data_IF_309828196481
#
_entry.id   IF_309828196481
#
_cell.length_a   1.000
_cell.length_b   1.000
_cell.length_c   1.000
_cell.angle_alpha   90.00
_cell.angle_beta   90.00
_cell.angle_gamma   90.00
#
_symmetry.space_group_name_H-M   'P 1'
#
loop_
_entity.id
_entity.type
_entity.pdbx_description
1 polymer ?
#
# COMPACT_ATOMS: atom_id res chain seq x y z
N UNK A 1 39.11 -18.14 19.16
CA UNK A 1 39.11 -17.12 18.91
C UNK A 1 38.00 -16.62 19.26
N UNK A 2 37.69 -16.46 20.96
CA UNK A 2 36.15 -16.50 21.93
C UNK A 2 36.06 -15.03 22.18
N UNK A 3 35.53 -14.33 20.97
CA UNK A 3 34.95 -12.98 21.13
C UNK A 3 33.40 -13.18 21.90
N UNK A 4 32.88 -11.61 22.25
CA UNK A 4 31.59 -11.66 22.67
C UNK A 4 30.62 -12.94 21.73
N UNK A 5 29.51 -12.81 22.17
CA UNK A 5 28.04 -13.14 21.36
C UNK A 5 27.48 -12.62 20.77
N UNK A 6 27.33 -12.02 19.24
CA UNK A 6 27.02 -11.22 18.30
C UNK A 6 25.80 -10.51 18.96
N UNK A 7 24.72 -11.51 19.74
CA UNK A 7 23.30 -11.09 20.72
C UNK A 7 23.79 -10.00 21.52
N UNK A 8 24.96 -10.30 21.93
CA UNK A 8 25.77 -9.50 23.20
C UNK A 8 26.29 -8.14 23.18
N UNK A 9 26.89 -8.35 21.83
CA UNK A 9 27.39 -7.18 21.18
C UNK A 9 27.06 -6.51 20.56
N UNK A 10 26.13 -6.30 20.10
CA UNK A 10 24.64 -5.26 19.54
C UNK A 10 24.04 -4.47 20.44
N UNK A 11 24.24 -5.46 21.68
CA UNK A 11 23.04 -4.92 22.99
C UNK A 11 23.88 -3.80 23.79
N UNK A 12 25.51 -4.35 24.16
CA UNK A 12 26.72 -3.72 24.27
C UNK A 12 27.04 -2.61 23.73
N UNK A 13 27.34 -2.18 22.40
CA UNK A 13 27.60 -1.54 21.40
C UNK A 13 26.19 -0.33 20.98
N UNK A 14 24.85 -0.53 21.94
CA UNK A 14 23.77 0.29 21.52
C UNK A 14 23.27 0.31 20.31
N UNK A 15 23.39 -0.65 19.46
CA UNK A 15 22.66 -1.50 18.25
C UNK A 15 21.69 -1.89 18.33
N UNK A 16 21.09 -2.58 19.37
CA UNK A 16 19.71 -3.20 19.97
C UNK A 16 19.22 -2.92 21.40
N UNK A 17 18.45 -2.75 21.67
CA UNK A 17 17.72 -2.16 23.06
C UNK A 17 17.42 -3.47 24.12
N UNK A 18 17.21 -4.48 23.44
CA UNK A 18 17.28 -5.72 24.04
C UNK A 18 18.19 -7.08 23.26
N UNK A 19 18.30 -7.79 24.10
CA UNK A 19 19.07 -9.18 23.81
C UNK A 19 18.10 -9.69 22.67
N UNK A 20 16.92 -10.00 22.58
CA UNK A 20 15.84 -10.42 21.87
C UNK A 20 15.31 -9.57 20.73
N UNK A 21 15.48 -8.30 20.82
CA UNK A 21 15.83 -7.54 20.02
C UNK A 21 17.03 -7.82 18.89
N UNK A 22 17.99 -7.68 19.36
CA UNK A 22 19.32 -8.17 18.75
C UNK A 22 19.20 -9.42 17.32
N UNK A 23 18.75 -10.58 18.62
CA UNK A 23 18.45 -11.89 17.84
C UNK A 23 17.78 -11.49 16.65
N UNK A 24 16.21 -10.92 16.94
CA UNK A 24 15.86 -10.91 15.53
C UNK A 24 16.36 -10.07 14.28
N UNK A 25 17.25 -9.39 14.88
CA UNK A 25 18.18 -8.42 13.29
C UNK A 25 18.60 -9.08 13.15
N UNK A 26 20.01 -9.98 13.36
CA UNK A 26 20.20 -11.26 13.05
C UNK A 26 19.70 -12.36 12.32
N UNK A 27 18.52 -12.81 12.73
CA UNK A 27 17.95 -13.48 12.05
C UNK A 27 17.11 -13.22 10.83
N UNK A 28 16.70 -11.74 10.95
CA UNK A 28 16.10 -10.91 10.08
C UNK A 28 17.72 -10.91 8.13
N UNK A 29 18.83 -10.86 9.05
CA UNK A 29 19.66 -10.52 7.86
C UNK A 29 19.96 -9.09 7.69
N UNK A 30 19.92 -8.61 8.97
CA UNK A 30 20.43 -7.25 9.16
C UNK A 30 21.41 -6.61 9.88
N UNK A 31 22.53 -8.18 9.85
CA UNK A 31 23.21 -7.53 10.27
C UNK A 31 24.70 -8.22 9.55
N UNK A 32 25.46 -7.18 9.16
CA UNK A 32 26.92 -7.48 9.12
C UNK A 32 28.30 -7.56 9.36
N UNK A 33 28.94 -8.31 9.47
CA UNK A 33 30.43 -8.74 9.98
C UNK A 33 31.35 -8.26 9.13
N UNK A 34 32.46 -7.38 8.48
CA UNK A 34 33.42 -7.58 7.77
C UNK A 34 32.88 -7.37 6.39
N UNK A 35 31.61 -6.68 6.56
CA UNK A 35 31.27 -6.88 4.89
C UNK A 35 30.07 -8.07 4.57
N UNK A 36 30.26 -9.31 5.33
CA UNK A 36 29.61 -10.17 5.04
C UNK A 36 28.28 -10.34 6.03
N UNK A 37 27.05 -10.88 5.65
CA UNK A 37 25.76 -11.53 6.31
C UNK A 37 26.16 -12.22 7.40
N UNK A 38 25.92 -12.06 8.77
CA UNK A 38 25.72 -12.59 9.93
C UNK A 38 25.29 -13.64 10.23
N UNK A 39 26.03 -14.86 10.85
CA UNK A 39 25.66 -16.18 10.38
C UNK A 39 24.50 -16.50 11.39
N UNK A 40 24.77 -16.66 12.78
CA UNK A 40 23.32 -16.69 14.32
C UNK A 40 23.95 -16.03 15.28
N UNK A 41 22.70 -15.71 16.09
CA UNK A 41 23.02 -14.58 16.90
C UNK A 41 23.85 -14.66 18.07
N UNK A 42 24.15 -15.95 18.06
CA UNK A 42 25.06 -16.88 18.94
C UNK A 42 26.65 -17.00 18.36
N UNK A 43 26.88 -16.44 17.27
CA UNK A 43 28.24 -16.44 16.50
C UNK A 43 29.38 -15.18 17.45
N UNK A 44 30.07 -15.75 17.35
CA UNK A 44 31.55 -14.96 18.32
C UNK A 44 32.02 -13.58 17.28
N UNK A 45 31.88 -12.75 17.68
CA UNK A 45 32.62 -11.39 17.42
C UNK A 45 33.81 -11.37 17.43
N UNK A 46 35.02 -11.26 16.38
CA UNK A 46 36.28 -11.31 16.58
C UNK A 46 36.47 -9.69 17.01
N UNK A 47 37.75 -9.49 18.02
CA UNK A 47 38.16 -8.36 18.17
C UNK A 47 38.88 -7.59 16.97
N UNK A 48 37.90 -6.11 16.79
CA UNK A 48 38.38 -5.58 15.43
C UNK A 48 37.32 -5.28 14.77
N UNK A 49 36.60 -6.77 14.41
CA UNK A 49 35.63 -6.88 13.34
C UNK A 49 34.39 -5.69 13.45
N UNK A 50 34.54 -5.39 12.26
CA UNK A 50 33.46 -4.03 11.86
C UNK A 50 32.06 -4.74 11.76
N UNK A 51 31.15 -4.47 12.56
CA UNK A 51 29.95 -4.69 12.48
C UNK A 51 28.55 -4.10 12.62
N UNK A 52 27.69 -3.95 11.59
CA UNK A 52 27.48 -3.10 10.62
C UNK A 52 26.07 -3.36 11.00
N UNK A 53 24.94 -2.35 10.95
CA UNK A 53 23.67 -2.87 10.70
C UNK A 53 22.80 -2.40 9.41
N UNK A 54 22.38 -3.27 8.08
CA UNK A 54 21.59 -3.03 7.36
C UNK A 54 20.57 -1.84 7.45
N UNK A 55 19.98 -0.99 7.19
CA UNK A 55 18.81 -0.46 7.42
C UNK A 55 17.76 -1.27 7.07
N UNK A 56 16.36 -1.32 7.94
CA UNK A 56 15.64 -2.16 7.31
C UNK A 56 14.75 -1.51 6.68
N UNK A 57 13.56 -2.60 6.45
CA UNK A 57 12.80 -1.79 4.85
C UNK A 57 12.53 -0.83 5.61
N UNK A 58 12.15 0.34 4.65
CA UNK A 58 12.07 1.75 5.33
C UNK A 58 10.22 1.75 5.42
N UNK A 59 9.69 1.24 5.39
CA UNK A 59 8.45 0.62 5.35
C UNK A 59 7.87 -0.26 5.87
N UNK A 60 6.48 -0.39 6.29
CA UNK A 60 6.06 -1.76 6.91
C UNK A 60 5.63 -2.88 5.69
N UNK A 61 5.80 -2.53 4.61
CA UNK A 61 5.14 -3.25 3.19
C UNK A 61 5.54 -2.38 2.33
N UNK A 62 5.60 -3.01 1.15
CA UNK A 62 6.06 -2.29 -0.50
C UNK A 62 4.51 -1.73 -0.86
N UNK A 63 3.43 -2.00 -0.72
CA UNK A 63 2.39 -0.54 -0.77
C UNK A 63 2.82 0.62 -0.40
N UNK A 64 3.34 0.97 0.54
CA UNK A 64 4.10 2.20 0.71
C UNK A 64 4.38 3.09 -0.16
N UNK A 65 5.53 2.34 -1.15
CA UNK A 65 6.38 2.86 -2.06
C UNK A 65 5.28 3.02 -3.21
N UNK A 66 4.54 2.27 -3.48
CA UNK A 66 3.05 1.89 -4.97
C UNK A 66 2.99 3.21 -4.57
N UNK A 67 1.79 3.81 -3.28
CA UNK A 67 0.74 4.86 -2.64
C UNK A 67 2.14 6.11 -2.80
N UNK A 68 3.47 5.79 -2.74
CA UNK A 68 4.06 7.50 -2.60
C UNK A 68 4.76 7.95 -3.96
N UNK A 69 4.59 6.74 -5.36
CA UNK A 69 4.40 7.36 -6.32
C UNK A 69 2.93 8.08 -7.27
N UNK A 70 1.92 7.15 -6.57
CA UNK A 70 0.61 7.77 -6.91
C UNK A 70 0.26 8.69 -6.36
N UNK A 71 0.45 9.19 -5.11
CA UNK A 71 0.35 10.52 -4.55
C UNK A 71 1.20 11.53 -5.05
N UNK A 72 2.74 11.84 -5.38
CA UNK A 72 3.29 12.23 -6.42
C UNK A 72 2.94 12.93 -7.34
N UNK A 73 2.73 11.56 -8.65
CA UNK A 73 2.22 11.88 -9.83
C UNK A 73 1.23 12.62 -9.88
N UNK A 74 -0.16 11.94 -9.34
CA UNK A 74 -1.42 12.36 -9.13
C UNK A 74 -1.76 13.31 -8.55
N UNK A 75 -0.79 14.28 -7.46
CA UNK A 75 -0.65 15.50 -6.82
C UNK A 75 -1.53 15.35 -5.80
N UNK A 76 -2.10 14.39 -5.08
CA UNK A 76 -2.96 13.98 -3.75
C UNK A 76 -1.97 14.31 -2.43
N UNK A 77 -2.56 15.24 -1.70
CA UNK A 77 -2.31 15.56 -0.57
C UNK A 77 -3.26 15.11 0.21
N UNK A 78 -2.66 13.73 1.62
CA UNK A 78 -3.49 13.69 2.15
C UNK A 78 -3.43 14.87 3.45
N UNK A 79 -2.57 15.61 3.80
CA UNK A 79 -2.32 16.57 4.89
C UNK A 79 -3.86 17.40 5.35
N UNK A 80 -3.64 16.82 6.84
CA UNK A 80 -5.12 17.61 7.42
C UNK A 80 -6.04 17.09 7.11
N UNK A 81 -6.27 15.91 6.45
CA UNK A 81 -7.52 14.88 5.72
C UNK A 81 -7.55 14.03 6.90
N UNK A 82 -8.95 13.25 6.98
CA UNK A 82 -9.40 12.27 7.95
C UNK A 82 -9.18 11.03 6.81
N UNK A 83 -8.21 9.98 6.21
CA UNK A 83 -8.68 9.03 5.56
C UNK A 83 -9.49 7.51 5.78
N UNK A 84 -9.53 7.06 4.82
CA UNK A 84 -9.76 5.53 4.74
C UNK A 84 -8.77 4.68 4.38
N UNK A 85 -8.33 3.47 4.54
CA UNK A 85 -7.04 2.72 3.35
C UNK A 85 -7.94 1.34 3.64
N UNK A 86 -8.55 1.02 2.55
CA UNK A 86 -9.32 -0.21 2.34
C UNK A 86 -8.32 -1.35 1.45
N UNK A 87 -8.33 -2.83 2.50
CA UNK A 87 -7.40 -3.22 1.84
C UNK A 87 -5.97 -3.16 2.91
N UNK A 88 -6.29 -2.34 4.05
CA UNK A 88 -4.96 -2.06 4.64
C UNK A 88 -3.74 -3.14 5.00
N UNK A 89 -4.06 -4.34 4.95
CA UNK A 89 -3.28 -5.79 5.15
C UNK A 89 -2.20 -5.21 6.33
N UNK A 90 -0.56 -5.00 5.78
CA UNK A 90 0.23 -4.67 6.79
C UNK A 90 0.34 -3.21 7.04
N UNK A 91 -0.07 -2.41 6.61
CA UNK A 91 -0.38 -1.09 7.05
C UNK A 91 0.30 -0.56 5.66
N UNK A 92 0.98 -0.79 4.74
CA UNK A 92 2.03 0.35 3.72
C UNK A 92 0.93 1.53 3.31
N UNK A 93 -0.23 1.11 2.94
CA UNK A 93 -1.04 2.59 2.43
C UNK A 93 -1.20 3.42 3.70
N UNK A 94 -1.63 2.82 4.66
CA UNK A 94 -1.63 3.20 6.31
C UNK A 94 -0.77 4.07 6.21
N UNK A 95 0.57 3.70 6.68
CA UNK A 95 1.85 3.96 6.42
C UNK A 95 1.90 5.46 6.02
N UNK A 96 2.05 5.07 4.63
CA UNK A 96 1.95 6.26 3.31
C UNK A 96 1.16 7.58 3.68
N UNK A 97 0.15 7.30 4.09
CA UNK A 97 -1.10 8.04 4.28
C UNK A 97 -0.70 9.22 5.83
N UNK A 98 -0.56 8.70 6.81
CA UNK A 98 0.40 9.05 8.01
C UNK A 98 1.65 9.91 7.98
N UNK A 99 2.44 9.29 6.64
CA UNK A 99 3.70 10.08 6.69
C UNK A 99 3.32 11.79 5.51
N UNK A 100 2.71 11.27 4.71
CA UNK A 100 1.81 12.35 4.17
C UNK A 100 1.07 13.66 5.27
N UNK A 101 0.82 13.04 6.14
CA UNK A 101 0.20 14.10 7.53
C UNK A 101 -1.70 13.75 7.52
N UNK A 102 -1.72 12.86 6.76
CA UNK A 102 -3.15 12.35 7.59
C UNK A 102 -3.34 12.84 8.95
N UNK A 103 -4.69 13.18 8.81
CA UNK A 103 -4.93 13.40 10.86
C UNK A 103 -5.68 12.10 11.28
N UNK A 104 -6.19 11.10 10.81
CA UNK A 104 -6.85 10.05 11.10
C UNK A 104 -6.65 9.05 9.97
N UNK A 105 -6.59 7.98 10.24
CA UNK A 105 -6.66 6.54 9.11
C UNK A 105 -7.22 5.70 9.55
N UNK A 106 -8.59 5.42 9.02
CA UNK A 106 -9.21 4.45 9.58
C UNK A 106 -8.51 2.58 8.49
N UNK A 107 -8.12 1.82 9.13
CA UNK A 107 -7.30 0.85 8.39
C UNK A 107 -7.91 0.14 8.17
N UNK A 108 -8.90 -0.57 7.10
CA UNK A 108 -9.92 -1.56 6.79
C UNK A 108 -9.52 -2.50 6.35
N UNK A 109 -9.38 -3.84 6.80
CA UNK A 109 -9.08 -5.00 6.38
C UNK A 109 -10.32 -6.29 6.27
N UNK A 110 -10.39 -7.39 5.72
CA UNK A 110 -11.38 -8.50 6.01
C UNK A 110 -10.26 -9.51 6.82
N UNK A 111 -9.09 -9.62 6.58
CA UNK A 111 -7.91 -10.71 7.25
C UNK A 111 -8.60 -9.78 9.34
N UNK A 112 -7.79 -10.30 9.92
CA UNK A 112 -7.25 -10.17 11.07
C UNK A 112 -6.13 -10.25 11.41
N UNK A 113 -5.94 -8.55 12.46
CA UNK A 113 -4.18 -8.53 13.13
C UNK A 113 -2.87 -8.64 11.94
N UNK A 114 -3.21 -8.37 10.79
CA UNK A 114 -2.59 -8.25 9.75
C UNK A 114 -1.72 -6.65 10.07
N UNK A 115 -2.40 -5.59 10.59
CA UNK A 115 -1.55 -4.62 10.15
C UNK A 115 -0.21 -4.51 11.37
N UNK A 116 0.74 -3.87 10.68
CA UNK A 116 2.40 -3.96 11.87
C UNK A 116 1.92 -3.24 12.98
N UNK A 117 2.83 -3.98 14.21
CA UNK A 117 2.59 -3.23 15.73
C UNK A 117 2.67 -1.97 15.75
N UNK A 118 3.64 -0.92 14.75
CA UNK A 118 3.95 0.19 15.23
C UNK A 118 2.71 1.06 14.58
N UNK A 119 1.56 0.47 13.85
CA UNK A 119 0.55 1.03 13.21
C UNK A 119 -0.65 1.28 13.95
N UNK A 120 -0.67 0.22 14.31
CA UNK A 120 -1.98 -0.34 15.41
C UNK A 120 -1.87 0.33 16.76
N UNK A 121 -0.46 0.30 17.32
CA UNK A 121 -0.39 1.99 18.38
C UNK A 121 -0.08 3.31 17.96
N UNK A 122 0.14 3.60 17.02
CA UNK A 122 -0.44 4.51 16.90
C UNK A 122 -1.78 5.35 16.80
N UNK A 123 -1.72 6.50 18.05
CA UNK A 123 -2.93 6.72 18.47
C UNK A 123 -4.04 7.76 16.91
N UNK A 124 -3.20 7.37 15.71
CA UNK A 124 -3.81 8.30 14.59
C UNK A 124 -4.68 7.25 14.00
N UNK A 125 -4.49 5.72 13.57
CA UNK A 125 -4.71 4.68 13.06
C UNK A 125 -6.61 4.26 14.32
N UNK A 126 -7.40 3.80 13.56
CA UNK A 126 -8.69 3.15 13.69
C UNK A 126 -8.21 1.80 13.09
N UNK A 127 -7.87 0.68 13.84
CA UNK A 127 -7.83 -0.60 13.00
C UNK A 127 -9.09 -1.20 12.95
N UNK A 128 -9.69 -1.45 11.92
CA UNK A 128 -11.09 -1.96 11.44
C UNK A 128 -10.84 -3.47 10.88
N UNK A 129 -10.82 -4.72 11.58
CA UNK A 129 -10.34 -6.01 11.02
C UNK A 129 -11.51 -6.66 10.92
N UNK A 130 -11.81 -7.63 10.40
CA UNK A 130 -13.04 -8.45 9.77
C UNK A 130 -13.91 -7.85 8.90
N UNK A 131 -13.82 -6.80 8.51
CA UNK A 131 -15.09 -5.84 7.64
C UNK A 131 -14.85 -6.67 6.17
N UNK A 132 -16.08 -7.21 5.55
CA UNK A 132 -15.64 -7.02 4.22
C UNK A 132 -15.93 -5.27 3.34
N UNK A 133 -15.07 -5.07 3.08
CA UNK A 133 -15.21 -3.77 1.48
C UNK A 133 -16.53 -3.15 1.47
N UNK A 134 -17.22 -4.37 0.80
CA UNK A 134 -18.42 -3.93 0.25
C UNK A 134 -19.45 -3.49 0.98
N UNK A 135 -19.55 -4.05 2.31
CA UNK A 135 -20.52 -3.55 3.16
C UNK A 135 -20.22 -2.65 3.99
N UNK A 136 -18.61 -1.70 3.81
CA UNK A 136 -18.13 -0.49 4.13
C UNK A 136 -19.38 0.52 4.69
N UNK A 137 -19.22 1.11 5.62
CA UNK A 137 -20.46 2.42 5.68
C UNK A 137 -19.96 3.39 6.69
N UNK A 138 -21.10 4.03 7.51
CA UNK A 138 -20.44 4.92 8.29
C UNK A 138 -20.62 4.52 9.64
N UNK A 139 -21.21 3.00 9.74
CA UNK A 139 -21.24 2.39 10.99
C UNK A 139 -19.69 1.64 11.72
N UNK A 140 -19.01 1.37 10.45
CA UNK A 140 -17.49 1.13 10.74
C UNK A 140 -16.27 2.69 10.33
N UNK A 141 -17.05 3.41 9.70
CA UNK A 141 -15.84 4.74 9.65
C UNK A 141 -17.68 5.71 10.13
N UNK A 142 -17.17 6.74 10.90
CA UNK A 142 -18.37 7.10 11.82
C UNK A 142 -18.30 8.90 10.98
N UNK A 143 -17.24 9.08 10.84
CA UNK A 143 -16.70 10.50 10.23
C UNK A 143 -16.70 10.55 8.40
N UNK A 144 -17.14 11.79 7.72
CA UNK A 144 -16.67 11.67 6.60
C UNK A 144 -15.04 11.79 6.23
N UNK A 145 -14.52 10.85 5.33
CA UNK A 145 -13.35 11.14 4.95
C UNK A 145 -12.84 11.90 3.98
N UNK A 146 -12.00 12.69 3.81
CA UNK A 146 -11.26 13.47 2.68
C UNK A 146 -10.44 12.83 2.03
N UNK A 147 -9.50 11.66 2.43
CA UNK A 147 -9.09 10.89 1.16
C UNK A 147 -9.66 9.24 1.37
N UNK A 148 -10.14 8.45 0.24
CA UNK A 148 -9.73 6.96 0.43
C UNK A 148 -8.40 6.12 0.02
N UNK A 149 -7.66 5.87 0.34
CA UNK A 149 -7.21 4.33 -0.74
C UNK A 149 -7.93 2.95 -0.56
N UNK A 150 -7.23 2.28 -2.10
CA UNK A 150 -8.22 1.00 -1.92
C UNK A 150 -7.13 -0.01 -2.72
N UNK A 151 -6.93 -1.22 -2.04
CA UNK A 151 -5.48 -2.27 -2.38
C UNK A 151 -6.34 -3.12 -1.81
N UNK A 152 -7.17 -3.73 -2.71
CA UNK A 152 -7.73 -5.20 -2.80
C UNK A 152 -7.35 -5.81 -3.59
N UNK A 153 -7.29 -7.40 -3.41
CA UNK A 153 -7.30 -8.50 -3.94
C UNK A 153 -7.96 -9.42 -4.75
N UNK A 154 -8.05 -10.37 -4.97
CA UNK A 154 -9.27 -11.32 -5.23
C UNK A 154 -10.96 -10.86 -5.68
N UNK A 155 -10.84 -9.70 -6.33
CA UNK A 155 -11.99 -8.70 -6.10
C UNK A 155 -12.09 -7.72 -6.92
N UNK A 156 -12.97 -7.11 -8.06
CA UNK A 156 -12.75 -6.36 -9.09
C UNK A 156 -13.43 -5.16 -7.55
N UNK A 157 -12.46 -3.95 -8.26
CA UNK A 157 -12.61 -2.81 -6.75
C UNK A 157 -13.87 -1.99 -7.46
N UNK A 158 -14.76 -2.35 -8.58
CA UNK A 158 -15.91 -1.91 -8.82
C UNK A 158 -16.94 -2.42 -8.17
N UNK A 159 -17.06 -3.48 -7.20
CA UNK A 159 -17.70 -3.46 -6.09
C UNK A 159 -17.72 -3.11 -4.98
N UNK A 160 -16.42 -2.82 -4.58
CA UNK A 160 -15.71 -1.96 -3.64
C UNK A 160 -16.42 -0.40 -3.66
N UNK A 161 -16.39 0.38 -4.95
CA UNK A 161 -16.43 1.76 -5.03
C UNK A 161 -17.48 2.18 -4.24
N UNK A 162 -18.84 1.70 -4.45
CA UNK A 162 -20.14 2.09 -4.28
C UNK A 162 -20.02 2.46 -2.13
N UNK A 163 -19.24 1.47 -1.73
CA UNK A 163 -19.06 1.56 -0.26
C UNK A 163 -17.89 2.38 0.33
N UNK A 164 -16.63 2.52 -0.69
CA UNK A 164 -15.87 3.70 -0.34
C UNK A 164 -16.18 5.27 -0.71
N UNK A 165 -17.46 5.35 -1.81
CA UNK A 165 -18.23 6.44 -2.03
C UNK A 165 -18.94 7.06 -0.95
N UNK A 166 -20.00 6.17 -0.21
CA UNK A 166 -20.76 6.25 0.67
C UNK A 166 -19.60 6.89 2.00
N UNK A 167 -18.72 6.15 2.41
CA UNK A 167 -17.80 7.23 3.73
C UNK A 167 -16.98 8.27 2.72
N UNK A 168 -17.13 8.57 1.63
CA UNK A 168 -16.01 9.40 1.76
C UNK A 168 -16.77 10.97 2.25
N UNK A 169 -16.47 12.49 2.15
CA UNK A 169 -16.80 13.26 1.76
C UNK A 169 -17.07 13.94 0.92
N UNK A 170 -18.03 15.14 0.38
CA UNK A 170 -18.28 15.57 -1.42
C UNK A 170 -17.27 15.76 -1.63
N UNK A 171 -16.47 16.40 -0.99
CA UNK A 171 -14.75 17.21 -1.72
C UNK A 171 -13.81 15.95 -1.84
N UNK A 172 -14.30 14.82 -1.14
CA UNK A 172 -13.28 13.30 -0.96
C UNK A 172 -12.86 12.68 -2.03
N UNK A 173 -11.49 12.36 -2.23
CA UNK A 173 -10.82 11.50 -2.84
C UNK A 173 -10.51 10.03 -2.46
N UNK A 174 -10.55 9.53 -3.87
CA UNK A 174 -10.23 8.16 -3.85
C UNK A 174 -9.30 7.86 -4.99
N UNK A 175 -8.08 7.11 -4.69
CA UNK A 175 -6.64 6.88 -5.23
C UNK A 175 -6.86 5.36 -4.94
N UNK A 176 -7.42 4.38 -5.64
CA UNK A 176 -7.45 2.84 -6.44
C UNK A 176 -6.91 2.41 -7.05
N UNK A 177 -5.92 1.19 -6.84
CA UNK A 177 -5.06 0.36 -6.92
C UNK A 177 -6.17 -0.24 -7.88
N UNK A 178 -6.24 -0.48 -9.52
CA UNK A 178 -6.39 -1.33 -10.10
C UNK A 178 -5.72 -2.47 -10.58
N UNK A 179 -5.99 -3.71 -10.57
CA UNK A 179 -5.02 -4.60 -10.34
C UNK A 179 -5.54 -5.36 -11.64
N UNK A 180 -5.15 -5.11 -13.28
CA UNK A 180 -5.87 -5.90 -14.38
C UNK A 180 -6.31 -8.01 -14.07
N UNK A 181 -5.60 -8.00 -13.38
CA UNK A 181 -6.06 -9.33 -13.03
C UNK A 181 -7.32 -9.61 -12.51
N UNK A 182 -7.93 -8.58 -11.76
CA UNK A 182 -8.88 -9.05 -10.87
C UNK A 182 -9.76 -8.10 -11.88
N UNK A 183 -9.71 -7.51 -12.82
CA UNK A 183 -10.67 -6.77 -13.99
C UNK A 183 -10.96 -7.28 -15.34
N UNK A 184 -10.02 -8.06 -15.47
CA UNK A 184 -10.28 -8.27 -17.31
C UNK A 184 -11.14 -9.70 -17.11
N UNK A 185 -11.23 -10.23 -16.32
CA UNK A 185 -12.42 -11.55 -16.32
C UNK A 185 -11.30 -12.68 -16.50
N UNK A 186 -11.53 -14.00 -16.00
CA UNK A 186 -10.55 -15.27 -15.50
C UNK A 186 -9.93 -15.22 -16.65
N UNK A 187 -10.92 -15.75 -18.05
CA UNK A 187 -9.94 -16.51 -19.14
C UNK A 187 -9.28 -15.38 -20.16
N UNK A 188 -8.78 -14.08 -19.50
CA UNK A 188 -7.85 -13.38 -20.27
C UNK A 188 -6.84 -13.29 -19.42
N UNK A 189 -6.42 -13.91 -18.06
CA UNK A 189 -5.40 -14.08 -17.25
C UNK A 189 -4.60 -15.23 -17.65
N UNK A 190 -3.40 -14.54 -18.05
CA UNK A 190 -2.30 -15.56 -18.73
C UNK A 190 -1.98 -16.43 -17.48
N UNK A 191 -0.66 -17.26 -18.14
CA UNK A 191 0.01 -17.95 -16.93
C UNK A 191 0.44 -17.92 -15.61
N UNK A 192 0.29 -18.52 -14.57
CA UNK A 192 0.51 -17.43 -13.31
C UNK A 192 -0.33 -16.86 -12.86
N UNK A 193 -0.98 -16.24 -13.55
CA UNK A 193 -2.23 -14.95 -12.83
C UNK A 193 -1.48 -14.15 -13.61
N UNK A 194 -0.76 -13.74 -14.62
CA UNK A 194 -0.07 -12.54 -15.20
C UNK A 194 -1.10 -12.20 -16.37
N UNK A 195 -1.56 -10.56 -16.11
CA UNK A 195 -1.74 -9.58 -17.48
C UNK A 195 -0.38 -9.39 -18.28
N UNK A 196 0.03 -9.59 -19.13
CA UNK A 196 0.81 -9.08 -19.92
C UNK A 196 0.87 -7.90 -21.20
N UNK A 197 -0.64 -8.07 -21.55
CA UNK A 197 -1.19 -7.88 -22.54
C UNK A 197 -1.06 -5.79 -22.60
N UNK A 198 -0.63 -4.96 -23.18
CA UNK A 198 -1.26 -3.25 -22.83
C UNK A 198 -2.39 -3.34 -22.91
N UNK A 199 -2.99 -3.61 -24.02
CA UNK A 199 -4.01 -3.65 -24.45
C UNK A 199 -5.32 -3.97 -23.40
N UNK A 200 -5.07 -4.88 -22.88
CA UNK A 200 -5.51 -5.70 -21.64
C UNK A 200 -5.77 -4.81 -20.44
N UNK A 201 -4.51 -4.57 -19.76
CA UNK A 201 -4.00 -2.71 -19.41
C UNK A 201 -5.25 -1.79 -19.16
N UNK A 202 -5.08 -1.20 -20.43
CA UNK A 202 -6.29 0.26 -20.99
C UNK A 202 -7.06 -0.35 -20.85
N UNK A 203 -7.71 -1.55 -21.07
CA UNK A 203 -8.92 -2.36 -21.66
C UNK A 203 -9.74 -2.52 -19.94
N UNK A 204 -8.32 -2.68 -18.59
CA UNK A 204 -9.08 -3.08 -17.48
C UNK A 204 -9.30 -1.36 -16.54
N UNK A 205 -8.25 -0.41 -16.92
CA UNK A 205 -8.55 0.56 -16.82
C UNK A 205 -9.70 1.03 -16.97
N UNK A 206 -10.05 1.43 -18.50
CA UNK A 206 -11.50 2.10 -18.71
C UNK A 206 -12.43 1.66 -18.61
N UNK A 207 -13.04 0.72 -18.27
CA UNK A 207 -13.55 -0.13 -17.47
C UNK A 207 -13.90 0.19 -16.08
N UNK A 208 -13.36 -0.06 -15.48
CA UNK A 208 -13.07 0.95 -13.72
C UNK A 208 -13.24 2.02 -14.29
N UNK A 209 -12.86 3.03 -14.97
CA UNK A 209 -12.80 4.02 -14.52
C UNK A 209 -14.40 4.90 -15.32
N UNK A 210 -14.41 3.92 -16.23
CA UNK A 210 -15.98 4.36 -17.16
C UNK A 210 -16.96 4.33 -16.27
N UNK A 211 -17.36 2.84 -15.24
CA UNK A 211 -18.19 2.46 -14.37
C UNK A 211 -17.65 3.96 -13.34
N UNK A 212 -16.92 4.00 -12.75
CA UNK A 212 -16.90 4.65 -11.51
C UNK A 212 -17.38 6.21 -12.05
N UNK A 213 -17.41 6.79 -13.40
CA UNK A 213 -18.13 7.99 -13.88
C UNK A 213 -19.57 7.60 -13.45
N UNK A 214 -19.56 6.65 -14.44
CA UNK A 214 -20.98 6.83 -14.66
C UNK A 214 -22.13 5.76 -14.50
N UNK A 215 -21.75 5.02 -13.41
CA UNK A 215 -22.87 3.97 -12.67
C UNK A 215 -22.32 4.45 -10.85
N UNK A 216 -20.97 4.98 -10.66
CA UNK A 216 -20.85 5.33 -9.12
C UNK A 216 -21.11 6.80 -9.08
N UNK A 217 -21.33 7.70 -9.66
CA UNK A 217 -21.20 9.16 -9.65
C UNK A 217 -19.90 9.67 -9.15
N UNK A 218 -18.57 9.40 -9.58
CA UNK A 218 -17.38 9.65 -9.26
C UNK A 218 -17.20 10.36 -10.33
N UNK A 219 -16.12 11.68 -10.07
CA UNK A 219 -15.21 12.41 -11.56
C UNK A 219 -13.75 11.58 -11.85
N UNK A 220 -13.44 11.48 -12.83
CA UNK A 220 -12.12 10.78 -12.98
C UNK A 220 -10.82 12.32 -13.03
N UNK A 221 -10.10 12.18 -12.24
CA UNK A 221 -8.96 13.31 -11.79
C UNK A 221 -7.57 12.96 -12.83
N UNK A 222 -7.31 11.58 -12.66
CA UNK A 222 -5.90 11.44 -12.93
C UNK A 222 -6.48 9.60 -13.23
N UNK A 223 -4.87 9.30 -13.81
CA UNK A 223 -4.35 7.83 -13.91
C UNK A 223 -3.36 7.99 -13.90
N UNK A 224 -1.85 7.47 -13.29
CA UNK A 224 -1.04 6.61 -13.36
C UNK A 224 -0.32 5.25 -13.30
N UNK A 225 1.26 4.93 -13.74
CA UNK A 225 1.22 3.71 -13.32
C UNK A 225 1.49 3.31 -11.59
N UNK A 226 1.67 2.18 -11.34
CA UNK A 226 2.78 1.93 -10.19
C UNK A 226 4.10 1.98 -10.42
N UNK A 227 4.70 2.66 -9.36
CA UNK A 227 5.83 2.40 -9.46
C UNK A 227 6.98 1.59 -9.42
N UNK A 228 6.23 0.33 -8.68
CA UNK A 228 6.25 -1.07 -8.77
C UNK A 228 5.47 -2.19 -9.17
N UNK A 229 5.53 -3.38 -9.70
CA UNK A 229 4.87 -4.49 -9.79
C UNK A 229 4.23 -4.80 -9.01
N UNK A 230 3.37 -5.27 -8.62
CA UNK A 230 2.64 -6.59 -7.96
C UNK A 230 3.34 -7.74 -7.56
N UNK A 231 3.32 -7.92 -6.20
CA UNK A 231 3.76 -9.46 -5.95
C UNK A 231 4.17 -10.81 -6.51
N UNK A 232 3.21 -10.71 -7.75
CA UNK A 232 3.23 -12.19 -8.97
C UNK A 232 3.98 -11.45 -10.37
N UNK A 233 4.65 -9.99 -10.21
CA UNK A 233 4.70 -9.53 -11.15
C UNK A 233 4.26 -8.42 -12.29
N UNK A 234 3.11 -8.46 -12.01
CA UNK A 234 1.84 -8.14 -12.40
C UNK A 234 2.09 -6.54 -12.60
N UNK A 235 2.15 -5.64 -13.64
CA UNK A 235 1.15 -4.44 -13.55
C UNK A 235 0.76 -3.81 -13.15
N UNK A 236 0.45 -2.83 -12.33
CA UNK A 236 -0.68 -2.43 -11.43
C UNK A 236 -1.04 -0.54 -11.99
N UNK A 237 -1.86 -0.32 -11.42
CA UNK A 237 -1.92 1.13 -12.17
C UNK A 237 -3.19 1.96 -10.82
N UNK A 238 -2.89 3.09 -10.74
CA UNK A 238 -3.68 3.92 -9.39
C UNK A 238 -5.01 4.98 -10.92
N UNK A 239 -6.14 4.61 -9.99
CA UNK A 239 -7.03 5.68 -10.74
C UNK A 239 -7.16 7.01 -9.67
N UNK A 240 -7.26 8.38 -9.97
CA UNK A 240 -7.35 9.19 -8.90
C UNK A 240 -9.32 9.71 -9.15
N UNK A 241 -9.67 9.23 -8.60
CA UNK A 241 -11.24 9.93 -8.81
C UNK A 241 -11.49 10.34 -7.18
N UNK A 242 -12.51 11.64 -7.84
CA UNK A 242 -13.09 12.36 -6.85
C UNK A 242 -15.02 12.23 -6.65
N UNK A 243 -15.39 12.45 -5.15
CA UNK A 243 -16.31 12.07 -5.07
C UNK A 243 -17.12 12.54 -5.78
N UNK A 244 -17.62 13.41 -6.03
CA UNK A 244 -18.66 14.62 -6.67
C UNK A 244 -17.90 15.57 -8.42
N UNK A 245 -16.44 14.99 -8.67
CA UNK A 245 -15.52 15.01 -9.36
C UNK A 245 -16.30 15.61 -10.78
N UNK A 246 -15.80 16.42 -11.93
CA UNK A 246 -15.99 16.19 -13.28
C UNK A 246 -16.08 14.90 -14.19
N UNK A 247 -16.91 14.82 -14.57
CA UNK A 247 -16.62 13.43 -16.09
C UNK A 247 -15.70 13.95 -16.92
N UNK A 248 -14.81 13.13 -17.14
CA UNK A 248 -13.60 13.27 -17.98
C UNK A 248 -14.58 12.19 -19.51
N UNK A 249 -14.34 12.94 -20.59
CA UNK A 249 -14.86 11.85 -22.14
C UNK A 249 -14.18 12.72 -23.02
N UNK A 250 -14.37 11.71 -24.72
CA UNK A 250 -13.60 11.95 -25.42
C UNK A 250 -12.21 11.83 -25.41
N UNK A 251 -11.43 12.47 -26.13
CA UNK A 251 -9.74 12.17 -26.65
C UNK A 251 -9.55 12.11 -25.21
N UNK A 252 -9.58 13.39 -24.41
CA UNK A 252 -9.27 13.79 -22.69
C UNK A 252 -9.04 12.51 -21.81
N UNK A 253 -10.40 11.59 -21.93
CA UNK A 253 -10.23 10.22 -21.08
C UNK A 253 -8.99 9.30 -21.81
N UNK A 254 -9.46 9.11 -22.94
CA UNK A 254 -8.27 8.12 -23.53
C UNK A 254 -7.38 8.47 -23.74
N UNK A 255 -6.74 9.32 -23.56
CA UNK A 255 -4.94 9.82 -23.62
C UNK A 255 -4.71 9.50 -21.99
N UNK A 256 -4.98 10.21 -21.36
CA UNK A 256 -5.10 9.67 -19.84
C UNK A 256 -4.62 8.18 -19.62
N UNK A 257 -5.68 7.43 -19.95
CA UNK A 257 -5.56 5.96 -19.55
C UNK A 257 -4.10 5.35 -20.38
N UNK A 258 -4.10 6.00 -21.77
CA UNK A 258 -3.23 5.51 -22.98
C UNK A 258 -1.90 5.68 -21.75
N UNK A 259 -1.83 7.33 -21.73
CA UNK A 259 -0.32 7.78 -21.14
C UNK A 259 0.11 6.68 -19.76
N UNK A 260 -1.31 6.67 -18.70
CA UNK A 260 -0.59 5.38 -17.46
C UNK A 260 -0.23 4.20 -18.06
N UNK A 261 -0.94 3.98 -19.14
CA UNK A 261 -0.12 2.34 -19.44
C UNK A 261 1.88 2.26 -20.37
N UNK A 262 1.68 3.75 -20.90
CA UNK A 262 2.87 3.78 -21.30
C UNK A 262 4.06 4.00 -20.46
N UNK A 263 3.55 4.57 -19.78
CA UNK A 263 4.66 4.79 -18.44
C UNK A 263 5.16 3.56 -17.46
#
# INVERSE_FOLDING_TARGET
MTGPRLDVWLVEHGLAESREKAQALVMAGRVRIDGAPAGKPGDAVADGAAVELIPGPQHVGRGAIKLQGALDVLRVDPRGRVAVDVGASTGGFTEMLLERGAVRVYAVDVGRGQLHERLRTDPRVVVIDAVNARSLSSREVPEPCGIATVDVSFISVLKILPAVRSVLAPSGDAVVLVKPQFEVGRFRVGRGGIVSDPALHRQALRDVAWAAQHEMGFGMIGACASPITGAEGNREFFLHLARDGPRLAGTRFESMLEEAVKA
#
